data_IF_888439585880
#
_entry.id   IF_888439585880
#
_cell.length_a   1.000
_cell.length_b   1.000
_cell.length_c   1.000
_cell.angle_alpha   90.00
_cell.angle_beta   90.00
_cell.angle_gamma   90.00
#
_symmetry.space_group_name_H-M   'P 1'
#
loop_
_entity.id
_entity.type
_entity.pdbx_description
1 polymer ?
#
# COMPACT_ATOMS: atom_id res chain seq x y z
N UNK A 1 -15.46 -7.87 5.50
CA UNK A 1 -14.85 -7.07 4.93
C UNK A 1 -13.42 -7.33 4.05
N UNK A 2 -12.90 -6.32 3.12
CA UNK A 2 -11.60 -6.89 2.46
C UNK A 2 -11.52 -5.66 1.97
N UNK A 3 -10.21 -5.48 1.22
CA UNK A 3 -9.30 -4.51 1.08
C UNK A 3 -10.45 -3.71 -0.21
N UNK A 4 -11.08 -4.70 -1.20
CA UNK A 4 -11.50 -4.00 -2.67
C UNK A 4 -12.99 -3.63 -1.76
N UNK A 5 -13.29 -3.45 -1.00
CA UNK A 5 -14.45 -2.86 0.03
C UNK A 5 -14.42 -1.60 0.47
N UNK A 6 -12.74 -1.29 0.62
CA UNK A 6 -12.58 -0.03 0.65
C UNK A 6 -12.56 1.17 -0.11
N UNK A 7 -12.36 2.86 0.08
CA UNK A 7 -12.42 3.45 -0.40
C UNK A 7 -11.28 4.81 -0.08
N UNK A 8 -10.94 5.57 -0.91
CA UNK A 8 -10.25 6.83 -0.95
C UNK A 8 -10.40 7.30 0.65
N UNK A 9 -9.35 7.61 1.01
CA UNK A 9 -9.39 7.94 2.76
C UNK A 9 -9.64 6.70 4.02
N UNK A 10 -9.80 5.73 3.54
CA UNK A 10 -9.72 4.10 4.36
C UNK A 10 -8.51 3.83 5.29
N UNK A 11 -7.84 3.61 5.90
CA UNK A 11 -7.34 2.97 6.22
C UNK A 11 -7.12 1.00 6.18
N UNK A 12 -5.84 1.55 5.64
CA UNK A 12 -5.01 0.00 5.15
C UNK A 12 -3.83 -0.27 5.57
N UNK A 13 -3.50 -1.53 6.15
CA UNK A 13 -2.04 -2.13 6.77
C UNK A 13 -1.66 -2.84 5.49
N UNK A 14 -0.31 -3.15 5.52
CA UNK A 14 0.93 -3.24 4.62
C UNK A 14 0.65 -5.31 5.77
N UNK A 15 0.28 -6.01 4.68
CA UNK A 15 -0.07 -7.23 4.77
C UNK A 15 1.54 -7.83 5.08
N UNK A 16 2.52 -7.75 4.34
CA UNK A 16 4.01 -8.15 4.12
C UNK A 16 4.59 -6.74 4.02
N UNK A 17 5.83 -6.81 3.98
CA UNK A 17 7.34 -5.62 3.95
C UNK A 17 7.10 -5.82 2.04
N UNK A 18 6.54 -4.04 2.04
CA UNK A 18 6.69 -3.80 0.97
C UNK A 18 8.39 -2.79 0.31
N UNK A 19 8.46 -3.29 -0.61
CA UNK A 19 9.78 -3.04 -1.15
C UNK A 19 9.81 -2.15 -2.31
N UNK A 20 10.71 -1.26 -2.72
CA UNK A 20 10.82 -0.35 -3.89
C UNK A 20 11.20 -1.39 -4.53
N UNK A 21 10.04 -1.61 -6.00
CA UNK A 21 10.96 -2.45 -6.88
C UNK A 21 11.20 -1.32 -8.26
N UNK A 22 11.79 -0.46 -7.99
CA UNK A 22 12.38 0.31 -9.17
C UNK A 22 11.26 0.66 -9.50
N UNK A 23 9.93 0.86 -9.62
CA UNK A 23 9.00 1.20 -10.40
C UNK A 23 8.62 3.20 -9.80
N UNK A 24 9.30 3.29 -8.46
CA UNK A 24 9.06 4.70 -8.03
C UNK A 24 9.83 5.80 -8.74
N UNK A 25 9.92 6.40 -9.17
CA UNK A 25 10.92 7.67 -9.35
C UNK A 25 10.97 7.93 -8.38
N UNK A 26 12.62 8.35 -8.21
CA UNK A 26 13.35 9.38 -7.15
C UNK A 26 13.45 8.21 -6.39
N UNK A 27 12.88 6.93 -6.30
CA UNK A 27 13.31 5.72 -4.91
C UNK A 27 14.54 5.24 -5.41
N UNK A 28 15.04 4.42 -3.96
CA UNK A 28 15.83 3.44 -4.46
C UNK A 28 15.19 1.78 -4.15
N UNK A 29 16.19 1.45 -5.11
CA UNK A 29 15.26 -0.26 -5.82
C UNK A 29 15.77 -0.74 -4.23
N UNK A 30 15.07 -1.57 -3.40
CA UNK A 30 15.25 -2.79 -2.76
C UNK A 30 14.76 -1.90 -1.46
N UNK A 31 15.17 -0.72 -1.09
CA UNK A 31 14.36 -0.09 -0.33
C UNK A 31 13.50 -0.62 0.41
N UNK A 32 13.22 -0.61 2.06
CA UNK A 32 11.65 -0.93 2.52
C UNK A 32 10.72 0.49 2.31
N UNK A 33 10.00 0.27 1.76
CA UNK A 33 9.13 1.69 1.73
C UNK A 33 7.89 0.94 2.93
N UNK A 34 7.21 -0.12 3.18
CA UNK A 34 6.47 -0.40 4.75
C UNK A 34 6.91 -1.60 5.28
N UNK A 35 6.72 -1.55 6.57
CA UNK A 35 7.19 -3.40 7.17
C UNK A 35 6.03 -3.41 7.10
N UNK A 36 5.75 -5.31 7.31
CA UNK A 36 4.68 -5.69 7.25
C UNK A 36 4.11 -5.04 8.60
N UNK A 37 2.78 -5.15 8.76
CA UNK A 37 1.76 -4.06 9.82
C UNK A 37 1.86 -2.46 9.47
N UNK A 38 2.46 -2.13 9.19
CA UNK A 38 2.64 -0.78 9.15
C UNK A 38 0.82 0.06 8.43
N UNK A 39 0.56 0.93 9.21
CA UNK A 39 -0.87 1.36 8.67
C UNK A 39 -0.29 2.78 7.68
N UNK A 40 -1.53 2.44 6.78
CA UNK A 40 -1.52 3.95 5.81
C UNK A 40 -2.86 4.09 5.33
N UNK A 41 -3.20 5.03 4.34
CA UNK A 41 -4.23 5.54 4.02
C UNK A 41 -4.03 5.37 2.66
N UNK A 42 -5.99 4.94 1.94
CA UNK A 42 -5.43 5.18 1.04
C UNK A 42 -5.36 6.40 0.25
N UNK A 43 -4.98 6.74 -0.70
CA UNK A 43 -4.78 8.24 -1.50
C UNK A 43 -5.51 8.38 -3.11
N UNK A 44 -5.93 6.99 -3.63
CA UNK A 44 -6.35 6.58 -4.88
C UNK A 44 -6.69 5.36 -5.17
N UNK A 45 -7.57 4.91 -5.86
CA UNK A 45 -7.71 3.71 -6.61
C UNK A 45 -7.67 3.75 -8.02
N UNK A 46 -7.00 3.00 -8.57
CA UNK A 46 -6.73 3.20 -10.35
C UNK A 46 -6.83 1.03 -10.46
N UNK A 47 -6.26 1.49 -12.24
CA UNK A 47 -6.41 0.20 -12.37
C UNK A 47 -5.37 0.16 -13.63
N UNK A 48 -4.66 -1.22 -13.35
CA UNK A 48 -3.52 -1.25 -14.23
C UNK A 48 -3.65 -1.19 -16.23
N UNK A 49 -2.98 -0.57 -16.77
CA UNK A 49 -3.36 -0.17 -17.86
C UNK A 49 -3.21 -1.40 -18.57
N UNK A 50 -2.18 -2.36 -18.72
CA UNK A 50 -2.39 -3.70 -19.58
C UNK A 50 -3.34 -4.73 -19.18
N UNK A 51 -3.51 -4.55 -18.13
CA UNK A 51 -5.03 -5.70 -17.17
C UNK A 51 -6.00 -4.95 -16.61
N UNK A 52 -6.85 -3.83 -17.14
CA UNK A 52 -7.71 -3.62 -16.72
C UNK A 52 -8.44 -3.86 -15.37
N UNK A 53 -8.75 -5.37 -15.23
CA UNK A 53 -9.61 -5.76 -14.72
C UNK A 53 -8.71 -5.78 -12.34
N UNK A 54 -7.64 -5.50 -13.24
CA UNK A 54 -6.71 -5.87 -11.81
C UNK A 54 -6.58 -4.03 -11.20
N UNK A 55 -6.85 -4.20 -10.09
CA UNK A 55 -6.96 -2.84 -9.65
C UNK A 55 -5.29 -2.49 -8.70
N UNK A 56 -5.22 -1.54 -9.03
CA UNK A 56 -3.85 -0.97 -7.78
C UNK A 56 -4.31 0.32 -6.97
N UNK A 57 -3.86 -0.03 -5.66
CA UNK A 57 -4.37 1.31 -4.33
C UNK A 57 -2.76 1.90 -4.50
N UNK A 58 -2.75 3.04 -4.17
CA UNK A 58 -2.16 3.97 -3.50
C UNK A 58 -2.36 4.72 -2.10
N UNK A 59 -1.28 3.91 -1.41
CA UNK A 59 -1.49 4.15 -0.43
C UNK A 59 -0.33 4.94 0.17
N UNK A 60 -0.22 6.04 0.97
CA UNK A 60 0.67 6.42 2.23
C UNK A 60 1.04 6.11 3.73
N UNK A 61 2.05 5.32 3.60
CA UNK A 61 2.09 4.75 5.15
C UNK A 61 2.42 5.55 6.00
N UNK A 62 2.68 5.28 7.24
CA UNK A 62 2.96 5.98 8.48
C UNK A 62 4.73 5.38 8.98
N UNK A 63 5.41 6.57 8.95
CA UNK A 63 6.79 6.05 9.73
C UNK A 63 6.50 5.79 10.63
N UNK A 64 7.61 5.49 11.83
CA UNK A 64 7.73 5.62 13.14
C UNK A 64 7.03 6.62 13.91
N UNK A 65 7.14 8.09 13.39
CA UNK A 65 6.51 9.39 13.76
C UNK A 65 5.28 9.83 13.39
N UNK A 66 4.46 8.54 12.49
CA UNK A 66 2.99 8.66 12.19
C UNK A 66 2.93 9.68 11.52
N UNK A 67 4.18 10.46 10.57
CA UNK A 67 4.20 11.27 9.39
C UNK A 67 3.85 10.38 7.90
N UNK A 68 2.86 10.98 7.44
CA UNK A 68 2.75 9.73 5.92
C UNK A 68 3.76 10.16 4.79
N UNK A 69 4.13 8.94 4.58
CA UNK A 69 5.21 8.77 2.92
C UNK A 69 4.86 9.30 2.13
N UNK A 70 5.38 9.29 0.88
CA UNK A 70 4.98 9.21 -0.45
C UNK A 70 4.03 8.12 -0.50
N UNK A 71 2.88 8.23 -1.71
CA UNK A 71 2.25 7.39 -2.38
C UNK A 71 2.75 5.71 -2.30
N UNK A 72 2.53 4.70 -2.01
CA UNK A 72 3.11 3.71 -3.11
C UNK A 72 1.92 2.68 -3.34
N UNK A 73 2.28 2.46 -4.28
CA UNK A 73 1.74 1.12 -5.30
C UNK A 73 1.59 -0.19 -4.76
N UNK A 74 0.02 -0.32 -4.52
CA UNK A 74 -0.10 -1.69 -3.95
C UNK A 74 -1.42 -2.76 -4.74
N UNK A 75 -1.07 -3.75 -4.45
CA UNK A 75 -1.82 -4.86 -4.93
C UNK A 75 -2.77 -5.35 -3.61
N UNK A 76 -3.78 -5.94 -4.43
CA UNK A 76 -5.30 -6.09 -2.82
C UNK A 76 -3.93 -6.88 -2.21
N UNK A 77 -3.33 -7.95 -2.55
CA UNK A 77 -2.28 -9.17 -1.78
C UNK A 77 -1.94 -8.84 -0.77
N UNK A 78 -0.68 -7.29 -1.06
CA UNK A 78 -0.03 -6.59 -0.10
C UNK A 78 -0.52 -5.67 0.88
N UNK A 79 -2.13 -5.94 0.97
CA UNK A 79 -3.09 -5.26 2.45
C UNK A 79 -4.24 -6.05 2.42
N UNK A 80 -3.69 -5.55 4.22
CA UNK A 80 -5.47 -5.81 4.99
C UNK A 80 -5.91 -4.84 5.61
N UNK A 81 -7.27 -5.35 5.39
CA UNK A 81 -8.01 -4.01 6.41
C UNK A 81 -7.94 -3.80 7.96
N UNK A 82 -7.59 -5.05 8.83
CA UNK A 82 -6.85 -5.05 10.03
C UNK A 82 -5.59 -5.98 10.39
N UNK A 83 -5.14 -4.99 11.03
CA UNK A 83 -3.43 -5.63 11.89
C UNK A 83 -3.27 -6.98 12.01
N UNK A 84 -4.22 -6.90 12.71
CA UNK A 84 -4.44 -8.61 13.51
C UNK A 84 -4.51 -9.86 12.76
N UNK A 85 -4.21 -9.62 11.14
CA UNK A 85 -4.37 -10.92 9.83
C UNK A 85 -2.51 -10.43 9.57
N UNK A 86 -1.92 -9.94 10.22
CA UNK A 86 -0.82 -9.88 9.72
C UNK A 86 0.15 -10.58 11.02
N UNK A 87 0.81 -11.82 10.17
CA UNK A 87 1.63 -12.76 10.70
C UNK A 87 2.95 -11.94 11.10
#
# INVERSE_FOLDING_TARGET
MTVEDLDIGDVVYAANTIIDDGSIPEGFEGKILAEAGTRGIITMIGHVEDEPSRSVWLVRFEDKDRNLGNPVGCWVEDLVVEAKWIN
#
